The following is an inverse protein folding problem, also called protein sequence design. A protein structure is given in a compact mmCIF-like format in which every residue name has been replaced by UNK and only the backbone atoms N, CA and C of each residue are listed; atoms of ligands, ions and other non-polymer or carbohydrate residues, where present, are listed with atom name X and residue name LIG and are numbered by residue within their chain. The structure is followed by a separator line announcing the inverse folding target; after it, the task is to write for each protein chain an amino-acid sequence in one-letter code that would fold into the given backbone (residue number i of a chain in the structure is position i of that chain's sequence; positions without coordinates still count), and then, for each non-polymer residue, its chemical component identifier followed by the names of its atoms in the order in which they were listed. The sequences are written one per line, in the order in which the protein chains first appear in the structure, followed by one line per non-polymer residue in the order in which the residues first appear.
data_IF_209057481418
#
_entry.id   IF_209057481418
#
_cell.length_a   1.000
_cell.length_b   1.000
_cell.length_c   1.000
_cell.angle_alpha   90.00
_cell.angle_beta   90.00
_cell.angle_gamma   90.00
#
_symmetry.space_group_name_H-M   'P 1'
#
loop_
_entity.id
_entity.type
_entity.pdbx_description
1 polymer ?
#
# COMPACT_ATOMS: atom_id res chain seq x y z
N UNK A 1 -12.52 19.49 46.23
CA UNK A 1 -10.45 18.86 45.62
C UNK A 1 -11.78 18.24 44.05
N UNK A 2 -11.16 19.57 43.03
CA UNK A 2 -11.77 19.21 42.00
C UNK A 2 -10.68 18.08 41.22
N UNK A 3 -11.03 16.98 40.51
CA UNK A 3 -10.16 16.53 39.77
C UNK A 3 -10.95 16.49 38.18
N UNK A 4 -9.60 17.02 37.63
CA UNK A 4 -10.60 16.72 36.06
C UNK A 4 -9.34 15.72 35.94
N UNK A 5 -9.67 14.67 35.08
CA UNK A 5 -8.98 13.50 34.26
C UNK A 5 -8.84 13.91 33.08
N UNK A 6 -7.61 13.23 32.80
CA UNK A 6 -6.68 13.90 32.00
C UNK A 6 -7.82 13.11 30.76
N UNK A 7 -7.84 14.15 29.95
CA UNK A 7 -8.64 13.11 28.59
C UNK A 7 -7.64 12.68 27.37
N UNK A 8 -7.66 11.34 28.39
CA UNK A 8 -7.47 9.89 27.69
C UNK A 8 -8.18 9.86 26.45
N UNK A 9 -7.28 10.12 25.26
CA UNK A 9 -7.76 9.93 24.00
C UNK A 9 -8.69 8.22 23.84
N UNK A 10 -9.84 8.54 23.38
CA UNK A 10 -10.99 7.18 23.66
C UNK A 10 -9.82 6.31 23.21
N UNK A 11 -10.18 4.61 23.38
CA UNK A 11 -9.33 4.09 22.86
C UNK A 11 -8.95 3.71 21.92
N UNK A 12 -10.30 3.99 20.75
CA UNK A 12 -10.32 3.79 19.53
C UNK A 12 -9.74 5.07 18.38
N UNK A 13 -8.94 6.24 19.71
CA UNK A 13 -8.30 7.15 18.94
C UNK A 13 -7.13 7.68 19.46
N UNK A 14 -6.53 6.94 20.28
CA UNK A 14 -4.70 7.15 20.84
C UNK A 14 -4.06 7.05 19.89
N UNK A 15 -3.93 6.06 18.57
CA UNK A 15 -3.20 6.35 17.88
C UNK A 15 -3.76 6.29 16.18
N UNK A 16 -4.88 7.07 15.75
CA UNK A 16 -4.96 7.42 14.43
C UNK A 16 -3.91 7.86 14.02
N UNK A 17 -3.13 8.96 13.83
CA UNK A 17 -1.88 9.26 13.47
C UNK A 17 -0.88 7.75 12.74
N UNK A 18 -0.60 6.91 13.69
CA UNK A 18 0.07 5.72 13.51
C UNK A 18 -0.72 4.96 12.37
N UNK A 19 -1.85 4.98 13.04
CA UNK A 19 -2.72 4.02 11.63
C UNK A 19 -2.70 4.67 10.32
N UNK A 20 -3.11 5.94 10.19
CA UNK A 20 -2.84 6.80 9.00
C UNK A 20 -1.61 6.44 8.32
N UNK A 21 -0.30 6.71 8.94
CA UNK A 21 1.09 6.17 8.67
C UNK A 21 1.24 4.65 7.83
N UNK A 22 0.89 4.06 8.98
CA UNK A 22 0.86 2.39 8.46
C UNK A 22 -0.59 2.12 6.92
N UNK A 23 -1.31 2.97 7.10
CA UNK A 23 -1.94 2.73 5.73
C UNK A 23 -1.58 3.59 4.33
N UNK A 24 -0.81 4.36 5.02
CA UNK A 24 -0.46 4.87 3.28
C UNK A 24 0.78 4.23 3.29
N UNK A 25 1.88 3.96 4.31
CA UNK A 25 2.72 3.36 3.85
C UNK A 25 2.47 1.86 3.32
N UNK A 26 1.27 1.03 3.28
CA UNK A 26 0.99 -0.02 2.80
C UNK A 26 0.60 -0.05 1.17
N UNK A 27 -0.13 1.02 1.29
CA UNK A 27 -0.89 1.63 -0.19
C UNK A 27 -0.01 2.32 -0.84
N UNK A 28 1.40 2.73 -0.47
CA UNK A 28 2.20 2.96 -1.23
C UNK A 28 2.67 2.23 -1.90
N UNK A 29 3.14 0.82 -0.84
CA UNK A 29 3.39 -0.40 -1.37
C UNK A 29 3.12 -1.17 -2.39
N UNK A 30 1.68 -1.31 -2.56
CA UNK A 30 1.08 -2.13 -3.28
C UNK A 30 0.49 -1.00 -4.74
N UNK A 31 0.25 0.40 -4.19
CA UNK A 31 0.65 1.23 -5.64
C UNK A 31 2.04 0.59 -6.71
N UNK A 32 3.70 0.74 -6.13
CA UNK A 32 4.14 0.30 -6.12
C UNK A 32 4.86 -0.54 -6.87
N UNK A 33 4.17 -2.01 -6.68
CA UNK A 33 4.26 -3.30 -6.92
C UNK A 33 3.35 -3.20 -8.03
N UNK A 34 1.58 -2.84 -7.91
CA UNK A 34 0.93 -2.76 -9.33
C UNK A 34 1.33 -2.09 -10.03
N UNK A 35 2.44 -1.11 -10.06
CA UNK A 35 2.71 0.31 -11.18
C UNK A 35 4.24 0.11 -11.62
N UNK A 36 4.80 -1.80 -11.09
CA UNK A 36 6.23 -1.69 -11.63
C UNK A 36 6.50 -2.41 -12.93
N UNK A 37 5.26 -2.47 -13.85
CA UNK A 37 6.33 -2.29 -15.06
C UNK A 37 6.26 -0.90 -15.79
N UNK A 38 5.24 -0.08 -15.40
CA UNK A 38 5.43 1.19 -15.47
C UNK A 38 6.64 1.87 -15.25
N UNK A 39 6.99 1.67 -13.72
CA UNK A 39 7.92 2.32 -13.53
C UNK A 39 9.79 1.69 -13.87
N UNK A 40 9.53 0.41 -14.35
CA UNK A 40 10.92 0.29 -15.38
C UNK A 40 10.99 0.80 -16.36
N UNK A 41 9.44 0.79 -16.98
CA UNK A 41 9.36 1.19 -18.39
C UNK A 41 10.52 2.93 -18.61
N UNK A 42 9.86 3.46 -17.66
CA UNK A 42 10.60 4.87 -17.15
C UNK A 42 11.06 5.00 -16.70
N UNK A 43 12.39 3.98 -15.99
CA UNK A 43 13.78 3.88 -16.03
C UNK A 43 14.36 3.20 -16.93
N UNK A 44 14.22 3.40 -18.28
CA UNK A 44 14.60 3.01 -19.46
C UNK A 44 14.80 1.38 -19.75
N UNK A 45 14.25 0.73 -18.74
CA UNK A 45 14.16 -0.42 -18.90
C UNK A 45 13.64 -1.29 -19.62
N UNK A 46 13.40 -1.71 -21.22
CA UNK A 46 12.54 -2.03 -21.67
C UNK A 46 12.07 -3.76 -21.47
N UNK A 47 11.39 -3.42 -20.39
CA UNK A 47 10.27 -5.40 -20.19
C UNK A 47 9.69 -5.55 -21.26
N UNK A 48 10.33 -6.54 -21.69
CA UNK A 48 10.39 -8.10 -22.97
C UNK A 48 9.04 -8.29 -22.12
N UNK A 49 7.78 -8.38 -23.22
CA UNK A 49 6.55 -8.73 -22.72
C UNK A 49 6.45 -10.12 -22.23
N UNK A 50 6.59 -10.58 -20.90
CA UNK A 50 6.32 -11.88 -20.68
C UNK A 50 4.71 -12.16 -21.50
N UNK A 51 5.12 -12.38 -22.13
CA UNK A 51 4.19 -13.77 -22.74
C UNK A 51 3.95 -14.78 -22.09
N UNK A 52 2.73 -14.56 -20.76
CA UNK A 52 2.22 -15.85 -19.59
C UNK A 52 1.05 -15.72 -19.86
N UNK A 53 0.28 -16.20 -20.67
CA UNK A 53 -0.87 -17.20 -20.70
C UNK A 53 -1.02 -17.87 -21.89
N UNK A 54 -0.57 -18.36 -22.89
CA UNK A 54 -0.81 -19.40 -23.75
C UNK A 54 -0.75 -20.47 -23.76
N UNK A 55 -1.01 -21.71 -22.81
CA UNK A 55 -1.14 -22.67 -23.33
C UNK A 55 -2.52 -23.30 -22.88
N UNK A 56 -3.19 -23.73 -23.89
CA UNK A 56 -4.27 -24.77 -23.89
C UNK A 56 -5.47 -24.77 -23.74
N UNK A 57 -6.25 -23.68 -24.62
CA UNK A 57 -7.57 -24.45 -24.63
C UNK A 57 -7.32 -25.28 -25.42
N UNK A 58 -8.10 -26.95 -25.48
CA UNK A 58 -8.36 -28.08 -26.04
C UNK A 58 -8.65 -27.70 -27.21
N UNK A 59 -8.20 -29.28 -27.52
CA UNK A 59 -8.33 -29.69 -29.12
C UNK A 59 -9.18 -29.03 -30.00
#
# INVERSE_FOLDING_TARGET
MHYTPLPYLDPGSGSFLLQLAIAALLGLGVAIRASWGRIKGWFGVKTKPEDDDAESQDE
#
